data_IF_547203124580
#
_entry.id   IF_547203124580
#
_cell.length_a   1.000
_cell.length_b   1.000
_cell.length_c   1.000
_cell.angle_alpha   90.00
_cell.angle_beta   90.00
_cell.angle_gamma   90.00
#
_symmetry.space_group_name_H-M   'P 1'
#
loop_
_entity.id
_entity.type
_entity.pdbx_description
1 polymer ?
#
# COMPACT_ATOMS: atom_id res chain seq x y z
N UNK A 1 -48.97 -8.69 -4.17
CA UNK A 1 -47.64 -9.55 -4.57
C UNK A 1 -47.00 -9.34 -5.46
N UNK A 2 -46.58 -8.67 -6.16
CA UNK A 2 -45.21 -8.42 -7.06
C UNK A 2 -44.63 -7.08 -6.76
N UNK A 3 -44.72 -5.80 -6.01
CA UNK A 3 -44.27 -4.70 -6.00
C UNK A 3 -43.10 -4.91 -5.42
N UNK A 4 -43.48 -5.86 -4.27
CA UNK A 4 -42.56 -5.89 -2.94
C UNK A 4 -41.43 -6.78 -3.20
N UNK A 5 -42.21 -7.98 -4.12
CA UNK A 5 -40.61 -8.51 -4.92
C UNK A 5 -40.10 -8.12 -5.73
N UNK A 6 -40.43 -7.30 -6.86
CA UNK A 6 -39.61 -6.45 -7.49
C UNK A 6 -38.84 -5.39 -6.99
N UNK A 7 -39.08 -4.70 -5.97
CA UNK A 7 -38.37 -3.61 -5.02
C UNK A 7 -37.52 -4.90 -4.13
N UNK A 8 -37.75 -5.69 -3.24
CA UNK A 8 -36.99 -6.39 -2.97
C UNK A 8 -35.40 -7.21 -4.00
N UNK A 9 -36.39 -7.59 -5.68
CA UNK A 9 -35.18 -7.85 -6.82
C UNK A 9 -34.42 -6.62 -7.27
N UNK A 10 -35.34 -5.05 -7.26
CA UNK A 10 -34.70 -3.87 -7.72
C UNK A 10 -33.27 -3.56 -6.59
N UNK A 11 -33.32 -3.88 -5.10
CA UNK A 11 -32.29 -3.78 -4.58
C UNK A 11 -31.45 -4.72 -4.21
N UNK A 12 -31.51 -5.68 -4.86
CA UNK A 12 -31.00 -7.11 -4.95
C UNK A 12 -29.78 -6.53 -6.35
N UNK A 13 -30.51 -6.13 -7.50
CA UNK A 13 -29.55 -5.62 -8.30
C UNK A 13 -29.13 -4.26 -8.25
N UNK A 14 -29.22 -3.46 -6.99
CA UNK A 14 -28.31 -2.74 -6.81
C UNK A 14 -27.64 -2.56 -5.95
N UNK A 15 -27.28 -4.00 -5.37
CA UNK A 15 -25.70 -4.79 -5.06
C UNK A 15 -24.70 -3.50 -5.30
N UNK A 16 -24.47 -2.57 -5.33
CA UNK A 16 -23.43 -1.91 -5.17
C UNK A 16 -21.77 -2.61 -5.71
N UNK A 17 -21.79 -3.61 -6.88
CA UNK A 17 -20.77 -3.64 -7.28
C UNK A 17 -20.02 -2.59 -7.66
N UNK A 18 -18.63 -2.14 -6.74
CA UNK A 18 -18.05 -1.14 -7.60
C UNK A 18 -17.63 -1.56 -8.83
N UNK A 19 -17.92 -0.23 -9.32
CA UNK A 19 -17.64 -0.47 -10.94
C UNK A 19 -16.54 -1.77 -11.08
N UNK A 20 -16.21 -2.67 -12.15
CA UNK A 20 -14.71 -3.18 -12.22
C UNK A 20 -13.73 -1.89 -12.92
N UNK A 21 -14.13 -0.94 -13.17
CA UNK A 21 -13.80 0.39 -13.27
C UNK A 21 -13.13 1.27 -11.93
N UNK A 22 -13.83 1.19 -11.61
CA UNK A 22 -13.71 1.88 -9.63
C UNK A 22 -12.33 0.97 -8.94
N UNK A 23 -13.16 -0.35 -8.90
CA UNK A 23 -11.72 -0.84 -8.13
C UNK A 23 -10.33 -1.46 -8.95
N UNK A 24 -10.27 -1.01 -10.32
CA UNK A 24 -9.15 -0.99 -10.73
C UNK A 24 -8.43 0.14 -10.38
N UNK A 25 -9.63 1.44 -10.52
CA UNK A 25 -8.51 2.78 -10.22
C UNK A 25 -8.15 2.98 -8.92
N UNK A 26 -8.97 2.41 -7.74
CA UNK A 26 -8.49 2.22 -6.23
C UNK A 26 -7.47 1.42 -6.18
N UNK A 27 -7.32 0.09 -6.77
CA UNK A 27 -5.87 -0.43 -6.85
C UNK A 27 -4.34 0.15 -7.32
N UNK A 28 -4.91 1.46 -8.63
CA UNK A 28 -3.98 1.55 -8.99
C UNK A 28 -3.84 2.81 -8.25
N UNK A 29 -4.37 3.83 -7.40
CA UNK A 29 -4.36 4.74 -6.75
C UNK A 29 -3.03 4.01 -5.19
N UNK A 30 -4.06 3.15 -4.56
CA UNK A 30 -3.07 2.02 -3.59
C UNK A 30 -1.43 1.90 -4.65
N UNK A 31 -1.56 1.08 -5.19
CA UNK A 31 -0.17 1.20 -5.89
C UNK A 31 0.35 2.89 -6.34
N UNK A 32 0.28 3.43 -6.57
CA UNK A 32 0.71 4.93 -6.18
C UNK A 32 0.85 5.34 -5.38
N UNK A 33 0.46 4.88 -3.94
CA UNK A 33 0.73 5.60 -2.76
C UNK A 33 1.90 5.00 -2.14
N UNK A 34 1.81 3.57 -2.84
CA UNK A 34 3.39 2.82 -2.28
C UNK A 34 4.24 3.11 -3.03
N UNK A 35 4.11 3.62 -4.15
CA UNK A 35 5.43 3.82 -5.09
C UNK A 35 5.95 5.15 -4.08
N UNK A 36 5.27 6.37 -3.97
CA UNK A 36 5.23 7.58 -2.91
C UNK A 36 5.53 7.09 -2.18
N UNK A 37 5.05 6.42 -1.26
CA UNK A 37 5.85 6.11 0.03
C UNK A 37 7.10 5.51 -0.12
N UNK A 38 7.98 4.74 -1.28
CA UNK A 38 8.94 4.49 -1.59
C UNK A 38 10.18 5.81 -1.37
N UNK A 39 9.61 5.90 -2.62
CA UNK A 39 9.97 7.45 -2.85
C UNK A 39 10.63 8.40 -1.76
N UNK A 40 9.60 8.73 -0.65
CA UNK A 40 9.57 9.19 1.01
C UNK A 40 10.23 8.59 1.75
N UNK A 41 10.82 7.26 1.43
CA UNK A 41 11.66 6.50 2.35
C UNK A 41 13.48 6.76 1.26
N UNK A 42 13.58 6.68 -0.12
CA UNK A 42 14.49 7.08 -0.84
C UNK A 42 15.04 8.83 -0.25
N UNK A 43 13.96 9.49 -0.18
CA UNK A 43 14.86 11.06 0.20
C UNK A 43 15.13 11.05 1.93
N UNK A 44 15.32 10.13 2.50
CA UNK A 44 15.89 10.02 3.68
C UNK A 44 14.61 10.35 4.42
N UNK A 45 12.95 10.44 4.29
CA UNK A 45 11.70 10.89 4.78
C UNK A 45 12.04 10.42 6.21
N UNK A 46 12.30 8.95 6.86
CA UNK A 46 11.83 8.33 7.91
C UNK A 46 12.57 9.28 8.76
N UNK A 47 14.08 9.75 8.72
CA UNK A 47 14.76 10.80 9.89
C UNK A 47 14.33 12.02 9.17
N UNK A 48 13.95 12.68 8.42
CA UNK A 48 13.10 13.85 8.79
C UNK A 48 11.99 13.84 9.33
N UNK A 49 11.02 12.75 9.22
CA UNK A 49 9.58 11.70 10.38
C UNK A 49 10.69 11.78 11.96
N UNK A 50 11.69 11.52 11.86
CA UNK A 50 12.19 11.25 13.39
C UNK A 50 12.27 12.93 14.21
N UNK A 51 13.22 13.45 13.53
CA UNK A 51 13.09 15.01 13.53
C UNK A 51 11.74 15.46 14.24
N UNK A 52 10.95 15.59 12.89
CA UNK A 52 9.67 16.26 13.03
C UNK A 52 8.91 16.08 14.31
N UNK A 53 9.07 14.22 14.86
CA UNK A 53 8.24 13.75 16.15
C UNK A 53 9.28 14.45 17.44
N UNK A 54 10.42 14.65 17.07
CA UNK A 54 11.30 15.03 18.37
C UNK A 54 10.67 16.79 18.95
N UNK A 55 10.90 17.31 17.62
CA UNK A 55 10.34 18.83 17.19
C UNK A 55 8.78 19.35 18.26
N UNK A 56 8.25 18.24 17.62
CA UNK A 56 6.33 18.17 18.04
C UNK A 56 6.53 18.01 19.89
N UNK A 57 7.93 16.72 20.38
CA UNK A 57 7.20 16.30 21.55
C UNK A 57 8.11 17.44 22.43
N UNK A 58 9.09 18.51 21.75
CA UNK A 58 9.55 19.32 22.51
C UNK A 58 8.93 20.74 22.65
N UNK A 59 7.94 20.75 21.82
CA UNK A 59 6.61 21.79 21.47
C UNK A 59 5.98 21.42 22.63
N UNK A 60 5.49 19.96 23.25
CA UNK A 60 4.41 19.53 24.02
C UNK A 60 3.54 19.12 22.82
N UNK A 61 3.42 19.32 21.42
CA UNK A 61 2.33 18.72 20.63
C UNK A 61 2.42 17.24 20.48
N UNK A 62 1.72 16.47 22.01
CA UNK A 62 1.76 15.21 21.91
C UNK A 62 1.23 14.26 21.43
N UNK A 63 0.05 14.99 20.49
CA UNK A 63 -0.76 14.21 19.38
C UNK A 63 -0.20 13.85 18.12
N UNK A 64 0.84 15.13 17.59
CA UNK A 64 1.27 14.91 16.08
C UNK A 64 2.36 13.93 16.88
N UNK A 65 3.39 14.39 17.57
CA UNK A 65 4.44 13.43 18.20
C UNK A 65 4.21 11.80 18.42
N UNK A 66 2.63 11.06 18.88
CA UNK A 66 2.23 10.00 18.71
C UNK A 66 1.77 9.61 17.57
N UNK A 67 1.20 10.57 16.20
CA UNK A 67 0.76 10.32 15.04
C UNK A 67 2.60 9.85 14.10
N UNK A 68 2.88 10.56 14.49
CA UNK A 68 4.02 10.44 13.97
C UNK A 68 5.21 8.97 14.16
N UNK A 69 5.26 8.78 15.27
CA UNK A 69 5.43 7.53 16.09
C UNK A 69 5.16 6.43 15.77
N UNK A 70 3.59 6.03 15.64
CA UNK A 70 2.79 4.90 14.54
C UNK A 70 3.35 5.42 13.30
N UNK A 71 3.41 6.38 12.42
CA UNK A 71 3.66 6.36 10.94
C UNK A 71 5.22 5.58 10.58
N UNK A 72 6.37 5.61 11.48
CA UNK A 72 7.28 5.58 11.86
C UNK A 72 7.66 4.37 11.99
N UNK A 73 6.85 3.77 13.18
CA UNK A 73 6.51 1.98 13.42
C UNK A 73 5.96 1.39 12.31
N UNK A 74 5.08 1.72 11.28
CA UNK A 74 4.96 1.20 9.82
C UNK A 74 5.74 1.14 8.93
N UNK A 75 6.06 2.30 8.94
CA UNK A 75 7.55 1.96 7.91
C UNK A 75 8.55 1.63 7.72
N UNK A 76 9.07 1.28 9.16
CA UNK A 76 10.25 0.10 9.81
C UNK A 76 9.47 -1.38 9.42
N UNK A 77 8.05 -1.93 9.50
CA UNK A 77 7.71 -2.57 9.64
C UNK A 77 7.43 -3.29 8.20
N UNK A 78 7.06 -2.31 7.63
CA UNK A 78 6.93 -2.68 5.93
C UNK A 78 8.51 -2.54 4.96
N UNK A 79 9.53 -1.87 5.43
CA UNK A 79 11.26 -2.43 5.44
C UNK A 79 11.38 -3.66 5.82
N UNK A 80 11.16 -4.01 6.75
CA UNK A 80 11.20 -5.62 7.10
C UNK A 80 10.70 -6.57 6.73
N UNK A 81 9.65 -6.43 6.47
CA UNK A 81 8.58 -7.36 5.82
C UNK A 81 9.70 -7.46 4.10
N UNK A 82 9.39 -6.58 3.36
CA UNK A 82 10.19 -6.30 2.29
C UNK A 82 11.65 -6.81 2.29
N UNK A 83 12.95 -6.48 3.22
CA UNK A 83 14.00 -7.19 3.32
C UNK A 83 13.61 -9.24 3.59
N UNK A 84 12.57 -9.19 4.42
CA UNK A 84 13.04 -10.27 4.74
C UNK A 84 12.46 -11.38 3.32
N UNK A 85 11.62 -10.32 2.65
CA UNK A 85 10.97 -11.43 0.90
C UNK A 85 12.14 -11.11 0.28
N UNK A 86 12.91 -10.42 0.12
CA UNK A 86 14.60 -10.42 -0.83
C UNK A 86 15.81 -11.18 -0.48
N UNK A 87 15.98 -11.28 1.21
CA UNK A 87 16.77 -11.92 2.15
C UNK A 87 16.33 -13.52 2.53
N UNK A 88 15.24 -14.01 2.09
CA UNK A 88 14.77 -15.39 1.93
C UNK A 88 14.89 -16.32 0.44
N UNK A 89 15.94 -16.11 0.39
CA UNK A 89 16.51 -17.26 -1.10
C UNK A 89 15.41 -17.21 -2.37
N UNK A 90 14.69 -16.67 -2.26
CA UNK A 90 13.94 -16.97 -3.51
C UNK A 90 14.71 -15.88 -4.61
N UNK A 91 15.86 -16.15 -4.92
CA UNK A 91 16.61 -15.42 -6.20
C UNK A 91 15.42 -15.80 -7.31
N UNK A 92 15.12 -14.78 -7.93
CA UNK A 92 15.14 -14.68 -9.46
C UNK A 92 15.77 -15.36 -10.06
N UNK A 93 15.51 -16.93 -9.88
CA UNK A 93 16.57 -17.63 -11.17
C UNK A 93 15.90 -17.60 -12.38
N UNK A 94 16.49 -16.62 -12.86
CA UNK A 94 16.19 -15.85 -14.27
C UNK A 94 17.55 -17.01 -14.95
N UNK A 95 17.68 -18.29 -14.52
CA UNK A 95 17.65 -19.28 -15.37
C UNK A 95 17.46 -18.71 -16.88
N UNK A 96 18.34 -18.49 -18.10
CA UNK A 96 18.32 -17.99 -19.27
C UNK A 96 17.89 -19.61 -20.06
N UNK A 97 16.71 -20.05 -20.01
CA UNK A 97 15.96 -20.99 -20.91
C UNK A 97 16.05 -20.18 -22.42
N UNK A 98 17.09 -21.30 -23.20
CA UNK A 98 16.56 -21.50 -24.57
C UNK A 98 16.80 -20.35 -25.58
N UNK A 99 17.63 -19.93 -25.98
CA UNK A 99 17.80 -19.47 -27.07
C UNK A 99 18.04 -20.88 -28.32
N UNK A 100 17.19 -20.83 -29.14
CA UNK A 100 16.96 -22.23 -30.28
C UNK A 100 17.96 -21.85 -31.32
N UNK A 101 18.82 -23.08 -31.37
CA UNK A 101 19.89 -23.05 -32.31
C UNK A 101 19.07 -22.51 -33.69
N UNK A 102 20.12 -21.63 -34.61
CA UNK A 102 19.95 -21.39 -35.89
C UNK A 102 20.27 -22.60 -36.77
N UNK A 103 19.71 -22.76 -37.40
CA UNK A 103 19.76 -23.94 -38.70
C UNK A 103 20.22 -22.78 -39.86
#
# INVERSE_FOLDING_TARGET
MTDEVREALRRLATETTLDPADTVDEAVSALDDVCALAAFVEDGGPDRLDRAIDRAARAGDTATARRGRRALGTIERCRDVAADHFHSGRGTVLSAGDQPPTR
#
